data_IF_996507706170
#
_entry.id   IF_996507706170
#
_cell.length_a   1.000
_cell.length_b   1.000
_cell.length_c   1.000
_cell.angle_alpha   90.00
_cell.angle_beta   90.00
_cell.angle_gamma   90.00
#
_symmetry.space_group_name_H-M   'P 1'
#
loop_
_entity.id
_entity.type
_entity.pdbx_description
1 polymer ?
#
# COMPACT_ATOMS: atom_id res chain seq x y z
N UNK A 1 -37.61 -5.40 25.49
CA UNK A 1 -36.75 -4.84 24.25
C UNK A 1 -36.06 -3.13 24.80
N UNK A 2 -35.09 -3.06 25.14
CA UNK A 2 -35.01 -1.42 25.15
C UNK A 2 -34.18 -1.13 24.06
N UNK A 3 -35.22 0.09 23.96
CA UNK A 3 -34.90 0.52 22.59
C UNK A 3 -33.60 1.00 22.92
N UNK A 4 -32.65 1.33 21.39
CA UNK A 4 -31.41 1.52 21.53
C UNK A 4 -31.35 3.43 20.91
N UNK A 5 -30.99 4.26 21.79
CA UNK A 5 -31.25 5.36 21.54
C UNK A 5 -30.32 5.75 19.94
N UNK A 6 -31.32 6.78 19.48
CA UNK A 6 -31.10 6.89 17.79
C UNK A 6 -29.86 7.50 18.14
N UNK A 7 -28.81 8.47 18.37
CA UNK A 7 -27.90 8.90 18.40
C UNK A 7 -26.60 7.36 18.52
N UNK A 8 -26.95 6.21 19.38
CA UNK A 8 -25.90 5.22 19.14
C UNK A 8 -26.17 4.32 18.37
N UNK A 9 -27.01 4.79 17.54
CA UNK A 9 -27.51 3.40 16.29
C UNK A 9 -26.95 4.10 15.33
N UNK A 10 -26.66 5.77 15.29
CA UNK A 10 -26.27 6.56 13.98
C UNK A 10 -24.66 6.08 14.30
N UNK A 11 -23.81 6.03 15.00
CA UNK A 11 -22.43 6.03 15.73
C UNK A 11 -22.21 4.65 14.92
N UNK A 12 -22.86 3.25 15.27
CA UNK A 12 -22.64 2.29 14.66
C UNK A 12 -22.53 2.07 13.42
N UNK A 13 -23.72 2.54 12.55
CA UNK A 13 -23.90 2.39 11.03
C UNK A 13 -22.61 3.52 10.48
N UNK A 14 -22.37 4.28 10.93
CA UNK A 14 -20.60 4.98 10.49
C UNK A 14 -19.76 4.58 11.03
N UNK A 15 -19.37 3.67 12.12
CA UNK A 15 -18.23 3.06 12.26
C UNK A 15 -18.67 1.84 11.42
N UNK A 16 -19.44 1.25 11.20
CA UNK A 16 -19.86 0.00 10.02
C UNK A 16 -18.92 0.43 9.01
N UNK A 17 -19.79 1.01 8.13
CA UNK A 17 -19.47 1.66 6.72
C UNK A 17 -18.12 2.11 6.81
N UNK A 18 -17.40 2.90 7.75
CA UNK A 18 -16.19 2.93 7.74
C UNK A 18 -15.08 2.30 7.85
N UNK A 19 -15.45 1.00 8.51
CA UNK A 19 -14.40 -0.16 8.34
C UNK A 19 -14.79 -1.06 7.05
N UNK A 20 -16.28 -1.07 6.42
CA UNK A 20 -16.42 -1.71 5.15
C UNK A 20 -15.58 -0.73 4.02
N UNK A 21 -15.80 0.42 3.89
CA UNK A 21 -14.73 1.55 2.86
C UNK A 21 -13.50 0.98 3.31
N UNK A 22 -12.53 1.01 4.48
CA UNK A 22 -11.34 0.56 4.33
C UNK A 22 -11.35 -0.88 4.36
N UNK A 23 -11.72 -1.33 4.19
CA UNK A 23 -11.68 -3.32 4.01
C UNK A 23 -11.61 -3.18 2.65
N UNK A 24 -12.53 -2.79 1.82
CA UNK A 24 -12.81 -2.55 0.19
C UNK A 24 -11.55 -2.02 -0.42
N UNK A 25 -10.98 -0.85 0.14
CA UNK A 25 -9.98 -0.20 -0.02
C UNK A 25 -8.48 -1.02 -0.01
N UNK A 26 -8.49 -1.59 1.22
CA UNK A 26 -7.01 -2.47 1.07
C UNK A 26 -7.19 -4.04 0.18
N UNK A 27 -8.81 -4.77 -0.08
CA UNK A 27 -8.73 -5.39 -1.38
C UNK A 27 -8.31 -5.11 -2.15
N UNK A 28 -9.11 -3.77 -2.64
CA UNK A 28 -8.34 -2.90 -4.21
C UNK A 28 -7.22 -3.02 -4.00
N UNK A 29 -6.73 -2.18 -3.56
CA UNK A 29 -5.01 -2.31 -2.94
C UNK A 29 -4.53 -3.52 -3.49
N UNK A 30 -4.72 -4.67 -2.66
CA UNK A 30 -3.67 -5.89 -2.89
C UNK A 30 -4.25 -6.39 -3.90
N UNK A 31 -5.32 -6.51 -5.22
CA UNK A 31 -5.56 -6.93 -6.20
C UNK A 31 -4.66 -5.84 -7.36
N UNK A 32 -4.80 -4.52 -6.96
CA UNK A 32 -3.90 -3.66 -7.91
C UNK A 32 -2.19 -4.27 -7.69
N UNK A 33 -1.73 -4.62 -6.27
CA UNK A 33 -0.61 -5.04 -6.20
C UNK A 33 -0.10 -6.31 -6.65
N UNK A 34 -1.51 -7.49 -6.82
CA UNK A 34 -1.11 -8.89 -7.38
C UNK A 34 -1.02 -8.31 -8.98
N UNK A 35 -1.63 -7.33 -9.47
CA UNK A 35 -1.79 -7.25 -11.18
C UNK A 35 0.38 -6.79 -11.37
N UNK A 36 0.67 -5.55 -10.69
CA UNK A 36 1.66 -5.52 -10.50
C UNK A 36 2.91 -6.59 -10.55
N UNK A 37 2.56 -7.69 -9.44
CA UNK A 37 3.54 -8.92 -9.14
C UNK A 37 3.73 -9.42 -10.47
N UNK A 38 2.49 -9.83 -10.92
CA UNK A 38 2.45 -10.33 -12.48
C UNK A 38 3.08 -9.72 -13.67
N UNK A 39 2.81 -8.34 -13.78
CA UNK A 39 3.45 -7.61 -14.63
C UNK A 39 5.17 -7.62 -14.46
N UNK A 40 5.47 -7.37 -13.39
CA UNK A 40 6.97 -7.64 -12.60
C UNK A 40 7.81 -8.85 -12.90
N UNK A 41 7.33 -9.94 -12.95
CA UNK A 41 7.47 -11.53 -13.20
C UNK A 41 7.51 -11.84 -14.63
N UNK A 42 6.76 -11.36 -15.70
CA UNK A 42 7.13 -11.14 -17.09
C UNK A 42 8.23 -10.66 -17.47
N UNK A 43 8.74 -9.04 -16.88
CA UNK A 43 9.32 -8.25 -17.25
C UNK A 43 10.91 -8.96 -16.94
N UNK A 44 11.09 -9.70 -15.39
CA UNK A 44 11.94 -10.04 -15.30
C UNK A 44 12.44 -11.30 -15.67
N UNK A 45 11.42 -12.19 -16.08
CA UNK A 45 11.39 -13.22 -17.24
C UNK A 45 12.20 -13.14 -18.44
N UNK A 46 11.47 -11.90 -19.09
CA UNK A 46 12.20 -11.88 -20.57
C UNK A 46 13.22 -10.82 -20.36
N UNK A 47 13.91 -10.55 -19.50
CA UNK A 47 15.32 -9.94 -19.10
C UNK A 47 16.02 -11.16 -19.00
N UNK A 48 15.52 -12.28 -18.01
CA UNK A 48 16.37 -13.17 -18.28
C UNK A 48 16.59 -14.47 -18.89
N UNK A 49 15.66 -14.16 -19.97
CA UNK A 49 15.36 -15.00 -21.11
C UNK A 49 16.10 -14.46 -21.90
N UNK A 50 16.83 -12.73 -22.13
CA UNK A 50 16.86 -12.69 -23.53
C UNK A 50 18.42 -12.05 -23.57
N UNK A 51 19.38 -12.79 -24.47
CA UNK A 51 20.97 -12.39 -24.50
C UNK A 51 21.19 -11.20 -25.50
N UNK A 52 20.46 -9.95 -24.56
CA UNK A 52 20.57 -8.49 -24.83
C UNK A 52 21.43 -8.00 -25.17
N UNK A 53 22.37 -7.15 -25.85
CA UNK A 53 23.49 -6.43 -25.71
C UNK A 53 23.54 -4.92 -25.29
N UNK A 54 22.08 -4.88 -24.60
CA UNK A 54 21.70 -3.47 -23.57
C UNK A 54 22.38 -4.15 -22.15
N UNK A 55 22.78 -4.99 -21.91
CA UNK A 55 23.12 -6.28 -21.15
C UNK A 55 23.28 -4.50 -19.37
N UNK A 56 23.81 -3.83 -19.20
CA UNK A 56 23.84 -3.06 -18.41
C UNK A 56 22.58 -2.21 -17.54
N UNK A 57 21.97 -1.41 -18.93
CA UNK A 57 20.75 -0.59 -18.96
C UNK A 57 19.32 -1.65 -18.28
N UNK A 58 19.35 -2.53 -18.88
CA UNK A 58 18.06 -3.20 -18.55
C UNK A 58 18.27 -4.23 -17.19
N UNK A 59 19.41 -4.21 -16.42
CA UNK A 59 20.01 -4.53 -15.48
C UNK A 59 19.76 -3.94 -14.29
N UNK A 60 19.98 -2.07 -14.32
CA UNK A 60 19.69 -1.15 -13.45
C UNK A 60 17.90 -0.95 -13.52
N UNK A 61 17.35 -0.56 -14.55
CA UNK A 61 15.81 -0.54 -14.84
C UNK A 61 15.20 -1.93 -14.29
N UNK A 62 15.11 -3.17 -13.88
CA UNK A 62 14.96 -4.48 -13.59
C UNK A 62 15.08 -3.91 -11.95
N UNK A 63 16.75 -4.08 -11.26
CA UNK A 63 17.04 -3.08 -10.13
C UNK A 63 15.89 -2.02 -9.40
N UNK A 64 15.53 -1.14 -10.42
CA UNK A 64 14.72 0.06 -9.46
C UNK A 64 13.12 -0.61 -9.57
N UNK A 65 13.07 -1.34 -10.75
CA UNK A 65 11.73 -1.81 -10.79
C UNK A 65 11.51 -2.61 -9.32
N UNK A 66 12.66 -3.30 -9.20
CA UNK A 66 12.06 -4.42 -7.93
C UNK A 66 12.48 -3.62 -6.43
N UNK A 67 13.23 -2.62 -6.59
CA UNK A 67 13.45 -2.09 -5.19
C UNK A 67 11.98 -1.49 -5.04
N UNK A 68 11.08 -0.81 -5.90
CA UNK A 68 10.10 -0.03 -6.12
C UNK A 68 8.90 -1.36 -5.83
N UNK A 69 9.04 -2.51 -6.28
CA UNK A 69 8.35 -3.47 -5.77
C UNK A 69 7.95 -3.53 -4.50
N UNK A 70 9.41 -3.45 -3.80
CA UNK A 70 9.49 -3.87 -2.24
C UNK A 70 9.11 -3.17 -1.67
N UNK A 71 9.13 -1.72 -1.88
CA UNK A 71 8.55 -0.83 -1.18
C UNK A 71 7.14 -0.56 -1.11
N UNK A 72 6.56 -0.91 -2.59
CA UNK A 72 4.88 -1.28 -2.58
C UNK A 72 4.48 -2.42 -1.61
N UNK A 73 5.11 -3.64 -1.71
CA UNK A 73 4.84 -4.24 -0.71
C UNK A 73 5.21 -4.77 0.87
N UNK A 74 6.26 -3.37 1.24
CA UNK A 74 6.03 -3.10 3.00
C UNK A 74 4.70 -1.90 2.97
N UNK A 75 4.24 -1.24 1.74
CA UNK A 75 3.13 -0.63 2.02
C UNK A 75 1.79 -0.76 2.29
N UNK A 76 1.78 -2.31 1.50
CA UNK A 76 0.79 -2.95 1.17
C UNK A 76 0.48 -3.80 2.50
N UNK A 77 2.05 -4.38 2.64
CA UNK A 77 1.84 -5.43 4.33
C UNK A 77 1.41 -4.55 5.54
N UNK A 78 2.14 -3.13 5.55
CA UNK A 78 1.83 -2.49 6.77
C UNK A 78 0.06 -2.34 6.74
N UNK A 79 -0.50 -2.08 5.72
CA UNK A 79 -2.00 -1.45 5.66
C UNK A 79 -2.83 -2.76 5.85
N UNK A 80 -1.99 -4.06 5.62
CA UNK A 80 -2.69 -5.28 6.10
C UNK A 80 -2.68 -5.75 7.65
N UNK A 81 -1.14 -5.39 8.31
CA UNK A 81 -0.91 -5.71 9.51
C UNK A 81 -2.24 -4.73 10.33
N UNK A 82 -2.30 -3.15 9.97
CA UNK A 82 -3.42 -2.44 11.01
C UNK A 82 -4.42 -3.04 10.44
N UNK A 83 -4.72 -3.53 9.41
CA UNK A 83 -6.70 -4.45 9.39
C UNK A 83 -6.63 -5.55 9.90
N UNK A 84 -5.79 -6.35 10.06
CA UNK A 84 -5.94 -7.49 10.94
C UNK A 84 -5.85 -7.13 12.61
N UNK A 85 -5.12 -5.84 12.62
CA UNK A 85 -5.19 -5.66 14.54
C UNK A 85 -6.17 -5.30 14.30
N UNK A 86 -7.09 -4.00 13.82
CA UNK A 86 -8.42 -3.85 14.53
C UNK A 86 -8.99 -4.48 14.33
N UNK A 87 -9.49 -5.50 13.16
CA UNK A 87 -10.14 -6.25 13.21
C UNK A 87 -10.67 -7.65 14.04
N UNK A 88 -9.06 -8.22 13.77
CA UNK A 88 -9.08 -9.45 14.82
C UNK A 88 -8.84 -9.07 16.36
N UNK A 89 -7.72 -8.48 16.70
CA UNK A 89 -7.54 -8.15 18.15
C UNK A 89 -8.59 -7.06 18.94
N UNK A 90 -8.99 -5.97 18.11
CA UNK A 90 -9.79 -5.12 18.99
C UNK A 90 -10.91 -5.29 18.17
N UNK A 91 -11.98 -6.57 16.91
CA UNK A 91 -13.14 -6.56 16.68
C UNK A 91 -14.32 -6.59 17.57
N UNK A 92 -14.13 -6.72 19.11
CA UNK A 92 -15.31 -6.88 20.01
C UNK A 92 -16.74 -5.99 20.21
N UNK A 93 -15.85 -4.94 20.19
CA UNK A 93 -17.17 -3.57 19.83
C UNK A 93 -16.99 -2.81 18.55
N UNK A 94 -18.38 -2.26 17.60
CA UNK A 94 -18.32 -1.69 16.79
C UNK A 94 -17.27 -0.14 16.85
N UNK A 95 -17.74 0.58 18.28
CA UNK A 95 -16.66 1.14 18.46
C UNK A 95 -15.12 1.13 18.89
N UNK A 96 -15.20 -0.12 19.75
CA UNK A 96 -13.28 -0.80 19.90
C UNK A 96 -12.94 -0.85 18.08
N UNK A 97 -13.52 -1.07 17.22
CA UNK A 97 -13.00 -1.45 15.59
C UNK A 97 -12.25 -0.03 15.76
N UNK A 98 -13.96 1.04 15.40
CA UNK A 98 -13.83 2.40 14.59
C UNK A 98 -12.28 2.75 15.48
N UNK A 99 -12.41 3.00 16.82
CA UNK A 99 -11.09 3.97 17.45
C UNK A 99 -9.93 2.83 16.84
N UNK A 100 -9.86 1.59 17.00
CA UNK A 100 -8.33 1.00 16.22
C UNK A 100 -8.17 1.55 15.00
N UNK A 101 -9.64 1.82 14.08
CA UNK A 101 -9.09 2.53 12.75
C UNK A 101 -8.75 3.98 12.81
N UNK A 102 -9.04 4.57 13.57
CA UNK A 102 -9.23 6.24 13.70
C UNK A 102 -8.22 6.74 14.41
N UNK A 103 -8.17 6.04 15.55
CA UNK A 103 -7.56 6.01 16.92
C UNK A 103 -6.05 5.39 17.07
N UNK A 104 -5.56 5.09 16.07
CA UNK A 104 -3.95 4.42 16.04
C UNK A 104 -2.89 5.03 17.11
N UNK A 105 -3.24 6.42 17.16
CA UNK A 105 -2.48 7.25 17.91
C UNK A 105 -2.69 7.41 19.54
N UNK A 106 -3.94 7.42 20.08
CA UNK A 106 -4.27 7.78 21.14
C UNK A 106 -4.89 6.46 21.97
N UNK A 107 -4.82 5.30 21.92
CA UNK A 107 -5.38 4.17 22.20
C UNK A 107 -4.06 3.56 22.81
N UNK A 108 -3.03 4.12 23.49
CA UNK A 108 -1.71 3.17 23.60
C UNK A 108 -0.88 2.50 23.10
N UNK A 109 -1.22 2.04 21.69
CA UNK A 109 -0.42 1.33 20.70
C UNK A 109 0.02 2.30 19.89
N UNK A 110 1.39 3.05 20.16
CA UNK A 110 2.44 3.92 19.32
C UNK A 110 2.40 3.22 18.03
N UNK A 111 1.54 3.32 16.98
CA UNK A 111 1.90 3.00 15.46
C UNK A 111 1.84 4.02 15.14
N UNK A 112 2.17 5.48 15.37
CA UNK A 112 2.80 6.81 14.38
C UNK A 112 4.56 5.88 13.77
N UNK A 113 5.19 5.33 14.38
CA UNK A 113 6.43 4.92 13.43
C UNK A 113 5.78 3.96 12.23
N UNK A 114 4.94 3.07 12.19
CA UNK A 114 4.36 2.49 10.87
C UNK A 114 3.91 3.58 9.69
N UNK A 115 3.16 4.60 10.25
CA UNK A 115 2.31 5.33 9.37
C UNK A 115 3.85 6.15 8.88
N UNK A 116 4.40 6.49 9.44
CA UNK A 116 5.66 7.10 8.96
C UNK A 116 6.59 6.93 7.97
N UNK A 117 6.55 5.01 8.50
CA UNK A 117 7.14 3.87 7.51
C UNK A 117 6.35 3.75 6.01
N UNK A 118 5.06 3.96 6.20
CA UNK A 118 4.21 3.98 5.06
C UNK A 118 4.05 5.16 4.25
N UNK A 119 4.06 6.39 4.86
CA UNK A 119 4.36 6.99 4.01
C UNK A 119 5.47 7.70 3.16
N UNK A 120 6.70 7.50 4.04
CA UNK A 120 7.72 7.76 3.49
C UNK A 120 8.13 6.19 2.26
N UNK A 121 7.80 5.57 2.82
CA UNK A 121 7.70 4.08 0.96
C UNK A 121 6.67 4.84 0.06
N UNK A 122 5.82 5.15 0.23
CA UNK A 122 4.88 5.92 -0.78
C UNK A 122 5.83 6.77 -1.55
N UNK A 123 6.08 7.70 -0.87
CA UNK A 123 6.77 9.16 -1.04
C UNK A 123 8.23 8.70 -1.58
N UNK A 124 9.22 7.83 -1.41
CA UNK A 124 10.17 7.07 -2.05
C UNK A 124 9.84 6.90 -3.58
N UNK A 125 8.76 5.46 -3.56
CA UNK A 125 8.04 5.09 -4.79
C UNK A 125 7.28 6.06 -5.71
N UNK A 126 7.07 7.11 -5.36
CA UNK A 126 6.56 8.05 -6.25
C UNK A 126 7.73 8.99 -7.00
N UNK A 127 8.52 9.96 -5.60
CA UNK A 127 10.40 10.05 -6.37
C UNK A 127 10.91 9.74 -7.32
N UNK A 128 11.39 8.12 -6.94
CA UNK A 128 11.92 7.16 -7.85
C UNK A 128 11.23 6.80 -9.19
N UNK A 129 9.83 6.64 -9.28
CA UNK A 129 8.79 7.00 -10.66
C UNK A 129 9.07 8.26 -11.55
N UNK A 130 9.57 9.75 -10.46
CA UNK A 130 9.52 11.19 -11.65
C UNK A 130 10.93 10.75 -11.71
N UNK A 131 11.91 10.27 -10.44
CA UNK A 131 13.45 10.24 -11.69
C UNK A 131 13.42 9.58 -12.85
N UNK A 132 12.43 8.31 -12.74
CA UNK A 132 12.99 7.09 -13.86
C UNK A 132 12.48 7.81 -15.30
N UNK A 133 11.30 8.63 -14.95
CA UNK A 133 10.15 9.80 -16.22
C UNK A 133 11.07 10.82 -17.17
N UNK A 134 11.85 10.83 -16.11
CA UNK A 134 13.14 12.15 -16.25
C UNK A 134 13.95 11.53 -16.81
N UNK A 135 14.79 10.74 -16.49
CA UNK A 135 15.63 9.89 -17.18
C UNK A 135 15.45 9.42 -18.68
N UNK A 136 14.10 8.83 -18.73
CA UNK A 136 13.94 7.75 -20.03
C UNK A 136 13.62 9.22 -20.97
N UNK A 137 12.94 10.66 -20.45
CA UNK A 137 12.68 11.70 -21.31
C UNK A 137 14.23 12.31 -21.96
N UNK A 138 15.42 11.90 -20.90
CA UNK A 138 16.63 12.90 -20.96
C UNK A 138 17.19 11.89 -22.01
N UNK A 139 16.87 10.55 -21.86
CA UNK A 139 17.57 9.81 -23.12
C UNK A 139 17.17 10.25 -24.71
N UNK A 140 15.66 10.85 -24.65
CA UNK A 140 15.26 10.62 -25.86
C UNK A 140 15.89 12.12 -26.50
N UNK A 141 16.03 12.83 -25.88
CA UNK A 141 16.57 14.61 -26.12
C UNK A 141 17.95 14.31 -26.09
N UNK A 142 18.47 13.52 -25.56
CA UNK A 142 19.97 13.42 -26.51
C UNK A 142 20.68 12.43 -27.17
N UNK A 143 19.62 11.65 -27.97
CA UNK A 143 19.72 11.12 -29.28
C UNK A 143 19.20 12.47 -30.16
N UNK A 144 18.63 13.29 -30.45
CA UNK A 144 18.24 14.31 -31.35
C UNK A 144 18.78 15.55 -31.71
#
# INVERSE_FOLDING_TARGET
MSQLDPDFASIKIFATQYSDSWFNEVIIESLTHGMYTALLSVVVWRILSSATIYRRQVKILAGISAFMYTMATMHLAMRWFIARWAFITKGGTDEARYHALIDWTTTGANFAWALMINDVAAGINILVADCVIIWRCWIIWDKN
#
